data_IF_188439831897
#
_entry.id   IF_188439831897
#
_cell.length_a   1.000
_cell.length_b   1.000
_cell.length_c   1.000
_cell.angle_alpha   90.00
_cell.angle_beta   90.00
_cell.angle_gamma   90.00
#
_symmetry.space_group_name_H-M   'P 1'
#
loop_
_entity.id
_entity.type
_entity.pdbx_description
1 polymer ?
#
# COMPACT_ATOMS: atom_id res chain seq x y z
N UNK A 1 14.22 -6.78 12.31
CA UNK A 1 14.30 -5.65 12.48
C UNK A 1 13.39 -4.70 11.64
N UNK A 2 12.16 -4.50 11.93
CA UNK A 2 11.14 -3.97 10.96
C UNK A 2 10.99 -2.58 11.13
N UNK A 3 11.24 -2.23 12.51
CA UNK A 3 11.48 -0.02 12.57
C UNK A 3 12.84 0.35 11.93
N UNK A 4 13.37 -0.61 10.84
CA UNK A 4 14.67 -0.05 10.13
C UNK A 4 13.88 0.34 8.42
N UNK A 5 13.03 0.24 8.50
CA UNK A 5 12.82 0.38 6.92
C UNK A 5 12.59 1.63 6.59
N UNK A 6 12.55 2.20 5.62
CA UNK A 6 12.56 3.34 4.85
C UNK A 6 12.08 4.02 3.93
N UNK A 7 11.02 4.77 3.95
CA UNK A 7 10.40 5.37 2.54
C UNK A 7 10.34 7.33 2.57
N UNK A 8 10.48 7.36 1.26
CA UNK A 8 10.92 9.02 0.83
C UNK A 8 9.84 9.01 0.01
N UNK A 9 9.29 10.09 0.02
CA UNK A 9 8.92 11.13 -1.50
C UNK A 9 9.70 12.41 -1.41
N UNK A 10 9.71 12.27 -2.76
CA UNK A 10 10.94 13.76 -3.22
C UNK A 10 9.77 14.03 -4.39
N UNK A 11 10.06 15.18 -4.25
CA UNK A 11 9.90 16.46 -5.41
C UNK A 11 10.82 16.58 -5.95
N UNK A 12 11.37 16.68 -7.37
CA UNK A 12 12.28 17.46 -7.76
C UNK A 12 11.74 18.16 -9.61
N UNK A 13 12.80 19.15 -9.51
CA UNK A 13 12.67 20.07 -10.84
C UNK A 13 13.56 19.43 -11.89
N UNK A 14 13.14 18.96 -12.87
CA UNK A 14 13.43 19.37 -14.19
C UNK A 14 13.74 20.13 -15.12
N UNK A 15 14.56 21.07 -15.71
CA UNK A 15 14.97 21.44 -16.71
C UNK A 15 15.42 20.78 -17.98
N UNK A 16 14.46 20.45 -19.07
CA UNK A 16 14.59 20.09 -20.21
C UNK A 16 15.08 21.08 -21.10
N UNK A 17 15.95 20.38 -22.02
CA UNK A 17 16.24 21.29 -23.06
C UNK A 17 15.43 22.01 -23.81
N UNK A 18 15.20 23.13 -23.90
CA UNK A 18 13.58 23.87 -24.27
C UNK A 18 12.88 24.87 -23.38
N UNK A 19 13.35 24.46 -21.84
CA UNK A 19 13.21 25.89 -21.17
C UNK A 19 11.72 25.79 -20.35
N UNK A 20 10.65 24.28 -20.60
CA UNK A 20 9.69 24.05 -19.48
C UNK A 20 10.13 23.18 -18.20
N UNK A 21 10.14 24.05 -17.39
CA UNK A 21 10.11 23.05 -16.03
C UNK A 21 9.21 21.77 -15.46
N UNK A 22 9.68 20.46 -15.79
CA UNK A 22 8.85 19.56 -15.76
C UNK A 22 9.22 19.10 -14.06
N UNK A 23 8.20 18.51 -13.32
CA UNK A 23 8.28 18.51 -11.97
C UNK A 23 8.01 16.70 -11.97
N UNK A 24 9.20 16.07 -11.52
CA UNK A 24 9.05 15.01 -11.31
C UNK A 24 8.87 14.41 -9.83
N UNK A 25 7.95 13.04 -9.46
CA UNK A 25 7.83 13.02 -8.29
C UNK A 25 8.16 11.10 -7.91
N UNK A 26 8.91 11.41 -6.88
CA UNK A 26 9.91 9.82 -6.79
C UNK A 26 9.13 9.25 -5.71
N UNK A 27 8.67 8.23 -5.17
CA UNK A 27 8.01 7.15 -4.20
C UNK A 27 9.27 6.48 -4.30
N UNK A 28 9.82 5.98 -2.88
CA UNK A 28 10.17 5.07 -3.04
C UNK A 28 10.36 3.78 -1.41
N UNK A 29 10.69 2.86 -1.38
CA UNK A 29 11.08 2.27 0.20
C UNK A 29 11.88 1.20 0.06
N UNK A 30 12.55 1.25 1.25
CA UNK A 30 13.73 -0.06 1.66
C UNK A 30 13.17 -0.46 2.84
N UNK A 31 13.10 -2.32 2.61
CA UNK A 31 12.35 -2.66 3.55
C UNK A 31 13.82 -3.09 4.30
N UNK A 32 13.92 -3.10 5.70
CA UNK A 32 14.51 -4.15 6.44
C UNK A 32 14.00 -5.08 7.46
N UNK A 33 14.77 -6.40 6.84
CA UNK A 33 14.30 -7.73 7.45
C UNK A 33 15.40 -8.51 7.81
N UNK A 34 14.88 -9.98 8.19
CA UNK A 34 15.99 -10.90 8.16
C UNK A 34 16.53 -11.29 6.81
N UNK A 35 18.20 -11.91 6.74
CA UNK A 35 18.33 -12.21 5.13
C UNK A 35 17.49 -13.41 5.20
N UNK A 36 16.88 -14.42 6.10
CA UNK A 36 16.28 -15.37 5.81
C UNK A 36 15.18 -14.52 4.90
N UNK A 37 14.42 -14.10 4.92
CA UNK A 37 13.49 -13.48 3.69
C UNK A 37 13.95 -12.82 2.73
N UNK A 38 14.60 -13.11 2.13
CA UNK A 38 15.28 -12.18 1.05
C UNK A 38 14.86 -13.06 -0.13
N UNK A 39 14.37 -14.44 -0.23
CA UNK A 39 14.00 -14.78 -1.28
C UNK A 39 12.76 -14.07 -1.38
N UNK A 40 12.94 -13.34 -2.72
CA UNK A 40 11.82 -12.39 -3.06
C UNK A 40 11.53 -12.80 -4.76
N UNK A 41 9.93 -11.79 -4.77
CA UNK A 41 9.55 -12.04 -5.97
C UNK A 41 8.69 -10.56 -6.31
N UNK A 42 8.60 -9.78 -7.34
CA UNK A 42 7.74 -8.62 -7.73
C UNK A 42 6.60 -9.35 -8.39
N UNK A 43 5.62 -9.15 -7.87
CA UNK A 43 3.92 -9.41 -8.80
C UNK A 43 3.22 -8.45 -8.98
N UNK A 44 2.53 -8.96 -9.80
CA UNK A 44 1.43 -8.02 -10.82
C UNK A 44 0.11 -8.45 -10.76
N UNK A 45 -0.96 -8.37 -10.16
CA UNK A 45 -2.59 -9.01 -9.89
C UNK A 45 -2.80 -8.13 -10.83
N UNK A 46 -3.30 -8.57 -12.31
CA UNK A 46 -4.33 -8.31 -12.80
C UNK A 46 -5.51 -8.97 -12.51
N UNK A 47 -6.74 -8.42 -11.90
CA UNK A 47 -8.07 -9.00 -11.36
C UNK A 47 -9.29 -8.29 -11.93
N UNK A 48 -10.14 -8.84 -12.32
CA UNK A 48 -11.60 -8.19 -13.15
C UNK A 48 -12.20 -8.06 -12.20
N UNK A 49 -11.84 -7.65 -11.29
CA UNK A 49 -13.12 -6.88 -9.58
C UNK A 49 -14.23 -6.42 -9.70
N UNK A 50 -14.92 -6.31 -9.24
CA UNK A 50 -16.36 -5.35 -9.11
C UNK A 50 -16.34 -4.58 -7.63
N UNK A 51 -17.35 -3.51 -7.38
CA UNK A 51 -17.12 -2.98 -6.32
C UNK A 51 -17.91 -3.83 -5.48
N UNK A 52 -19.20 -4.31 -5.89
CA UNK A 52 -20.10 -5.56 -5.29
C UNK A 52 -20.40 -6.83 -6.36
N UNK A 53 -21.21 -7.43 -5.73
CA UNK A 53 -21.91 -8.33 -7.36
C UNK A 53 -22.63 -7.81 -7.89
N UNK A 54 -23.09 -7.01 -8.01
CA UNK A 54 -24.26 -6.23 -9.10
C UNK A 54 -23.69 -4.84 -9.70
N UNK A 55 -21.96 -4.87 -9.65
CA UNK A 55 -21.64 -3.90 -10.19
C UNK A 55 -21.17 -4.31 -11.73
N UNK A 56 -21.16 -3.98 -12.92
CA UNK A 56 -20.67 -3.56 -14.30
C UNK A 56 -19.80 -3.34 -14.65
N UNK A 57 -19.28 -2.60 -13.79
CA UNK A 57 -17.87 -1.35 -13.87
C UNK A 57 -17.46 -1.94 -12.78
N UNK A 58 -15.71 -2.04 -13.54
CA UNK A 58 -14.74 -3.00 -12.92
C UNK A 58 -14.17 -1.78 -11.95
N UNK A 59 -13.81 -2.51 -10.65
CA UNK A 59 -13.10 -1.90 -9.45
C UNK A 59 -11.67 -0.74 -9.73
N UNK A 60 -11.80 0.49 -9.36
CA UNK A 60 -10.90 0.99 -9.69
C UNK A 60 -9.68 0.62 -10.00
N UNK A 61 -8.71 0.19 -8.75
CA UNK A 61 -7.31 -0.43 -8.85
C UNK A 61 -7.54 -1.88 -9.53
N UNK A 62 -7.71 -1.89 -11.12
CA UNK A 62 -8.06 -2.99 -11.98
C UNK A 62 -6.36 -3.97 -11.95
N UNK A 63 -5.73 -3.27 -11.77
CA UNK A 63 -3.98 -3.85 -11.30
C UNK A 63 -3.28 -3.54 -10.72
N UNK A 64 -2.87 -4.38 -9.48
CA UNK A 64 -1.97 -4.11 -8.56
C UNK A 64 -0.35 -4.81 -8.63
N UNK A 65 0.87 -3.86 -8.33
CA UNK A 65 2.16 -4.42 -8.24
C UNK A 65 2.89 -4.04 -7.45
N UNK A 66 3.65 -5.27 -7.11
CA UNK A 66 4.20 -4.93 -5.61
C UNK A 66 5.18 -5.82 -5.66
N UNK A 67 6.08 -5.32 -4.44
CA UNK A 67 7.40 -6.41 -4.16
C UNK A 67 7.07 -7.21 -3.40
N UNK A 68 7.00 -8.91 -3.30
CA UNK A 68 6.57 -9.40 -1.59
C UNK A 68 7.39 -10.71 -1.77
N UNK A 69 7.04 -11.71 -1.33
CA UNK A 69 7.61 -13.36 -0.81
C UNK A 69 6.65 -14.06 -1.43
N UNK A 70 7.57 -15.47 -1.64
CA UNK A 70 6.93 -16.62 -1.91
C UNK A 70 5.99 -16.92 -1.06
N UNK A 71 4.84 -17.58 -1.39
CA UNK A 71 3.32 -17.88 -0.62
C UNK A 71 2.62 -16.46 -0.04
N UNK A 72 3.56 -15.45 -0.33
CA UNK A 72 2.35 -14.09 0.29
C UNK A 72 1.55 -13.46 -0.74
N UNK A 73 0.27 -13.52 -0.34
CA UNK A 73 -1.07 -12.59 -1.52
C UNK A 73 -0.74 -10.96 -1.07
N UNK A 74 -0.09 -10.62 -0.54
CA UNK A 74 0.43 -9.07 0.12
C UNK A 74 1.60 -8.86 -0.14
N UNK A 75 2.49 -7.31 -0.31
CA UNK A 75 3.57 -6.97 0.11
C UNK A 75 4.63 -7.38 1.02
N UNK A 76 3.87 -7.31 2.46
CA UNK A 76 4.91 -7.28 3.76
C UNK A 76 5.94 -6.46 3.78
N UNK A 77 6.61 -5.44 2.49
CA UNK A 77 7.37 -4.56 2.74
C UNK A 77 6.24 -3.11 2.58
N UNK A 78 5.24 -3.18 2.02
CA UNK A 78 4.43 -1.98 1.86
C UNK A 78 4.79 -1.05 0.94
N UNK A 79 4.91 -1.43 -0.91
CA UNK A 79 5.57 -0.87 -1.57
C UNK A 79 4.41 -1.06 -2.77
N UNK A 80 3.33 -0.70 -3.15
CA UNK A 80 1.91 -1.20 -4.12
C UNK A 80 1.66 -0.03 -5.11
N UNK A 81 1.93 -0.66 -6.76
CA UNK A 81 1.47 0.54 -7.79
C UNK A 81 0.31 -0.24 -8.10
N UNK A 82 -0.89 0.93 -7.72
CA UNK A 82 -2.24 0.51 -8.40
C UNK A 82 -2.40 1.39 -9.65
N UNK A 83 -2.92 0.58 -10.35
CA UNK A 83 -2.98 0.92 -11.77
C UNK A 83 -5.01 0.71 -12.13
N UNK A 84 -5.84 1.62 -12.59
CA UNK A 84 -7.13 1.48 -13.69
C UNK A 84 -6.74 2.24 -14.63
N UNK A 85 -7.94 2.52 -15.28
CA UNK A 85 -8.34 2.71 -16.57
C UNK A 85 -7.56 4.83 -16.67
N UNK A 86 -8.75 5.10 -15.76
CA UNK A 86 -7.80 6.48 -15.38
C UNK A 86 -7.62 7.07 -13.89
N UNK A 87 -6.59 6.32 -13.46
CA UNK A 87 -6.55 5.86 -12.02
C UNK A 87 -5.30 5.21 -11.90
N UNK A 88 -3.95 5.74 -11.03
CA UNK A 88 -2.56 5.58 -10.89
C UNK A 88 -2.32 5.73 -9.33
N UNK A 89 -1.65 4.78 -8.73
CA UNK A 89 -1.54 5.09 -7.66
C UNK A 89 -0.29 4.32 -6.96
N UNK A 90 0.50 4.89 -6.31
CA UNK A 90 2.15 4.69 -5.45
C UNK A 90 1.75 5.04 -3.72
N UNK A 91 1.49 3.24 -2.87
CA UNK A 91 1.40 3.96 -2.08
C UNK A 91 2.60 2.39 -1.18
N UNK A 92 3.10 3.13 -0.09
CA UNK A 92 4.15 2.94 0.52
C UNK A 92 3.95 2.89 2.20
N UNK A 93 4.06 1.83 2.64
CA UNK A 93 3.98 1.93 3.91
C UNK A 93 5.41 1.49 5.02
N UNK A 94 5.68 2.44 6.22
CA UNK A 94 6.41 1.94 7.13
C UNK A 94 6.14 1.13 7.80
N UNK A 95 7.01 0.54 9.09
CA UNK A 95 6.55 -0.12 10.31
C UNK A 95 6.34 0.34 11.39
N UNK A 96 5.21 1.06 12.17
CA UNK A 96 4.85 1.69 13.59
C UNK A 96 4.66 0.60 14.48
N UNK A 97 5.66 1.02 15.33
CA UNK A 97 5.58 -0.17 16.85
C UNK A 97 4.83 0.65 17.96
N UNK A 98 3.76 -0.16 18.56
CA UNK A 98 2.98 0.53 19.49
C UNK A 98 3.74 0.30 20.76
N UNK A 99 4.43 1.22 21.37
CA UNK A 99 4.58 1.06 22.65
C UNK A 99 3.87 1.15 24.07
N UNK A 100 2.80 1.36 23.72
CA UNK A 100 1.89 1.60 24.63
C UNK A 100 0.63 -0.21 24.93
N UNK A 101 1.51 -0.03 25.79
CA UNK A 101 0.29 -1.77 26.29
C UNK A 101 -1.33 -1.45 26.43
N UNK A 102 -1.45 -0.37 27.28
CA UNK A 102 -2.82 0.16 27.21
C UNK A 102 -3.76 -0.14 25.90
N UNK A 103 -3.17 -0.08 24.77
CA UNK A 103 -3.88 0.04 23.33
C UNK A 103 -4.54 -1.39 23.27
N UNK A 104 -4.01 -2.79 23.38
CA UNK A 104 -3.62 -3.90 22.88
C UNK A 104 -5.48 -4.71 23.96
N UNK A 105 -5.76 -4.05 24.59
CA UNK A 105 -7.02 -4.28 24.99
C UNK A 105 -7.66 -3.89 24.31
N UNK A 106 -8.04 -3.37 23.03
CA UNK A 106 -8.88 -2.47 21.76
C UNK A 106 -9.01 -3.01 20.87
N UNK A 107 -7.48 -4.49 20.59
CA UNK A 107 -8.06 -5.38 19.89
C UNK A 107 -8.86 -6.53 19.81
N UNK A 108 -9.85 -6.00 19.06
CA UNK A 108 -10.65 -7.63 18.70
C UNK A 108 -10.85 -8.52 17.68
N UNK A 109 -10.36 -9.26 17.80
CA UNK A 109 -10.37 -10.25 16.72
C UNK A 109 -11.53 -10.86 15.84
N UNK A 110 -12.82 -10.48 16.60
CA UNK A 110 -14.01 -10.76 15.93
C UNK A 110 -14.50 -9.73 15.08
N UNK A 111 -14.34 -8.61 15.19
CA UNK A 111 -14.88 -7.21 14.70
C UNK A 111 -14.15 -6.50 13.85
N UNK A 112 -13.16 -7.08 14.20
CA UNK A 112 -11.93 -6.06 13.25
C UNK A 112 -11.17 -6.76 12.22
N UNK A 113 -10.26 -6.72 11.02
CA UNK A 113 -10.05 -7.06 10.33
C UNK A 113 -8.43 -6.85 9.91
N UNK A 114 -7.71 -7.75 10.11
CA UNK A 114 -6.33 -7.55 9.54
C UNK A 114 -5.85 -7.08 8.80
N UNK A 115 -4.54 -6.54 9.06
CA UNK A 115 -3.95 -5.67 7.76
C UNK A 115 -4.32 -6.09 6.30
N UNK A 116 -3.70 -7.67 6.33
CA UNK A 116 -3.35 -8.15 4.82
C UNK A 116 -5.04 -7.85 4.05
N UNK A 117 -6.15 -8.02 4.37
CA UNK A 117 -6.99 -7.96 3.60
C UNK A 117 -7.73 -6.48 3.77
N UNK A 118 -7.71 -5.73 4.31
CA UNK A 118 -7.27 -4.38 4.28
C UNK A 118 -6.78 -3.62 3.62
N UNK A 119 -5.45 -4.03 2.73
CA UNK A 119 -4.81 -3.61 2.25
C UNK A 119 -4.90 -3.91 0.67
N UNK A 120 -5.31 -5.33 0.82
CA UNK A 120 -6.35 -5.68 -0.77
C UNK A 120 -7.37 -4.96 -1.22
N UNK A 121 -8.21 -4.59 -0.08
CA UNK A 121 -9.38 -3.78 -0.47
C UNK A 121 -9.33 -2.69 -0.85
N UNK A 122 -8.44 -1.47 0.11
CA UNK A 122 -7.71 -0.15 -0.54
C UNK A 122 -7.31 -0.05 -1.57
N UNK A 123 -6.00 -1.27 -2.27
CA UNK A 123 -5.65 -1.12 -3.29
C UNK A 123 -6.70 -1.39 -4.43
N UNK A 124 -7.64 -2.51 -4.07
CA UNK A 124 -8.70 -2.43 -5.57
C UNK A 124 -9.39 -1.25 -5.81
N UNK A 125 -10.42 -1.09 -4.22
CA UNK A 125 -11.65 0.17 -4.70
C UNK A 125 -11.59 1.68 -4.50
N UNK A 126 -9.96 1.95 -3.96
CA UNK A 126 -9.61 3.63 -3.58
C UNK A 126 -9.64 4.32 -5.31
N UNK A 127 -10.16 4.93 -5.38
CA UNK A 127 -10.41 5.52 -6.70
C UNK A 127 -9.32 7.11 -6.59
N UNK A 128 -8.50 7.63 -5.57
CA UNK A 128 -7.77 8.39 -4.80
C UNK A 128 -6.86 8.00 -3.72
N UNK A 129 -5.72 8.68 -3.52
CA UNK A 129 -5.29 8.77 -2.16
C UNK A 129 -6.71 9.13 -0.57
N UNK A 130 -7.32 9.86 -1.28
CA UNK A 130 -8.06 10.14 0.23
C UNK A 130 -8.85 9.04 0.46
N UNK A 131 -9.19 8.42 -0.45
CA UNK A 131 -10.37 7.28 -0.67
C UNK A 131 -9.92 5.75 -0.09
N UNK A 132 -8.51 6.00 -0.47
CA UNK A 132 -7.23 5.02 -0.23
C UNK A 132 -7.13 4.96 1.18
N UNK A 133 -6.93 6.18 2.11
CA UNK A 133 -7.00 6.55 3.42
C UNK A 133 -8.17 6.17 4.08
N UNK A 134 -9.20 6.50 3.64
CA UNK A 134 -10.55 5.91 4.57
C UNK A 134 -10.57 4.77 4.25
N UNK A 135 -10.48 3.89 3.46
CA UNK A 135 -10.98 2.51 3.04
C UNK A 135 -9.91 1.60 3.80
N UNK A 136 -8.37 1.68 4.15
CA UNK A 136 -7.54 1.27 5.05
C UNK A 136 -7.93 1.38 6.68
N UNK A 137 -8.65 2.45 6.76
CA UNK A 137 -8.89 2.44 8.18
C UNK A 137 -10.25 2.08 8.56
N UNK A 138 -11.09 1.80 7.97
CA UNK A 138 -12.28 0.84 8.25
C UNK A 138 -11.85 -0.60 8.83
N UNK A 139 -12.72 -0.80 9.68
CA UNK A 139 -12.45 -1.90 10.66
C UNK A 139 -11.01 -2.13 11.10
N UNK A 140 -10.42 -1.26 11.42
CA UNK A 140 -9.30 -1.66 11.74
C UNK A 140 -8.73 -2.42 13.41
N UNK A 141 -7.79 -3.44 12.73
CA UNK A 141 -7.43 -4.25 13.65
C UNK A 141 -6.28 -3.21 15.04
N UNK A 142 -5.89 -2.63 14.84
CA UNK A 142 -4.81 -2.33 16.00
C UNK A 142 -3.35 -3.23 15.40
N UNK A 143 -3.37 -4.58 14.30
CA UNK A 143 -2.51 -5.10 13.94
C UNK A 143 -1.75 -4.43 12.87
N UNK A 144 -0.15 -4.92 12.62
CA UNK A 144 0.83 -4.71 11.76
C UNK A 144 0.68 -3.39 10.99
N UNK A 145 0.43 -2.04 12.29
CA UNK A 145 0.81 -0.62 12.45
C UNK A 145 1.50 -0.21 11.32
N UNK A 146 1.35 0.72 10.16
CA UNK A 146 2.36 1.31 9.36
C UNK A 146 1.59 3.19 9.16
N UNK A 147 2.99 3.69 9.09
CA UNK A 147 2.63 5.31 8.50
C UNK A 147 2.56 4.90 6.88
N UNK A 148 1.74 5.58 6.20
CA UNK A 148 1.16 5.31 4.89
C UNK A 148 1.81 6.92 4.55
N UNK A 149 2.04 6.67 3.43
CA UNK A 149 2.68 7.70 2.53
C UNK A 149 1.77 7.11 0.85
N UNK A 150 1.00 7.81 0.12
CA UNK A 150 0.15 7.57 -1.24
C UNK A 150 0.64 8.63 -1.98
N UNK A 151 0.91 8.99 -3.19
CA UNK A 151 0.41 9.57 -4.19
C UNK A 151 -0.53 9.14 -5.59
#
# INVERSE_FOLDING_TARGET
MPGLSSAFLRIANETFEGGKDIKKLFLAQSVAGSYSSMTRIIKRYKLNYHRTSKDTVSAPGASVEFAGYPGSITSQDEFYKVRGENHRLAITGTALRNYNEKLWKNVNITEQVPLGPRITAANHLASNVSSWGHIIASNNSGTGCKQWLGV
#
